data_IF_701218797888
#
_entry.id   IF_701218797888
#
_cell.length_a   1.000
_cell.length_b   1.000
_cell.length_c   1.000
_cell.angle_alpha   90.00
_cell.angle_beta   90.00
_cell.angle_gamma   90.00
#
_symmetry.space_group_name_H-M   'P 1'
#
loop_
_entity.id
_entity.type
_entity.pdbx_description
1 polymer ?
#
# COMPACT_ATOMS: atom_id res chain seq x y z
N UNK A 1 -20.86 0.69 -8.50
CA UNK A 1 -19.23 1.29 -8.06
C UNK A 1 -18.56 0.35 -8.31
N UNK A 2 -17.57 0.97 -8.84
CA UNK A 2 -15.98 0.15 -8.70
C UNK A 2 -14.86 0.88 -7.76
N UNK A 3 -14.42 -0.30 -7.07
CA UNK A 3 -13.33 0.03 -6.21
C UNK A 3 -11.84 -0.77 -6.97
N UNK A 4 -10.46 0.20 -6.72
CA UNK A 4 -9.43 0.34 -7.59
C UNK A 4 -8.87 0.63 -6.50
N UNK A 5 -8.11 -0.69 -6.08
CA UNK A 5 -6.28 0.32 -5.22
C UNK A 5 -5.12 0.36 -5.87
N UNK A 6 -4.52 1.47 -6.01
CA UNK A 6 -3.49 2.13 -6.76
C UNK A 6 -2.79 2.60 -5.50
N UNK A 7 -1.60 2.38 -5.42
CA UNK A 7 -0.96 1.19 -5.99
C UNK A 7 -1.85 -0.53 -4.93
N UNK A 8 -2.05 -1.39 -6.07
CA UNK A 8 -2.58 -2.49 -5.16
C UNK A 8 -1.73 -3.13 -4.25
N UNK A 9 -2.52 -3.67 -3.35
CA UNK A 9 -2.18 -4.48 -3.00
C UNK A 9 -2.64 -5.85 -3.29
N UNK A 10 -2.09 -7.17 -3.37
CA UNK A 10 -0.33 -7.29 -2.73
C UNK A 10 0.78 -7.38 -3.95
N UNK A 11 0.34 -7.08 -5.22
CA UNK A 11 1.58 -7.00 -5.91
C UNK A 11 2.15 -5.36 -5.77
N UNK A 12 1.64 -4.57 -5.53
CA UNK A 12 2.28 -3.32 -4.91
C UNK A 12 2.55 -2.35 -6.24
N UNK A 13 1.77 -2.87 -7.74
CA UNK A 13 1.55 -2.29 -8.98
C UNK A 13 1.05 -1.05 -8.93
N UNK A 14 1.02 -0.06 -9.98
CA UNK A 14 0.09 1.01 -9.94
C UNK A 14 -0.28 1.38 -11.51
N UNK A 15 -1.55 1.82 -11.52
CA UNK A 15 -1.75 1.88 -13.27
C UNK A 15 -1.92 3.50 -12.65
N UNK A 16 -1.84 4.38 -14.34
CA UNK A 16 -1.07 5.52 -14.69
C UNK A 16 -2.49 6.37 -14.35
N UNK A 17 -2.02 7.86 -14.21
CA UNK A 17 -3.79 8.49 -13.63
C UNK A 17 -4.39 8.86 -14.89
N UNK A 18 -3.96 8.66 -16.03
CA UNK A 18 -4.32 8.77 -17.89
C UNK A 18 -5.14 7.06 -18.02
N UNK A 19 -4.66 6.24 -17.27
CA UNK A 19 -5.18 4.84 -17.77
C UNK A 19 -6.68 4.99 -16.63
N UNK A 20 -6.35 5.49 -15.51
CA UNK A 20 -7.70 5.35 -14.63
C UNK A 20 -8.77 6.42 -14.36
N UNK A 21 -8.36 7.34 -15.73
CA UNK A 21 -9.27 8.68 -16.26
C UNK A 21 -10.38 8.04 -18.06
N UNK A 22 -9.04 6.94 -18.43
CA UNK A 22 -9.71 6.17 -19.60
C UNK A 22 -10.99 5.43 -18.93
N UNK A 23 -10.56 4.51 -17.95
CA UNK A 23 -11.14 3.29 -17.73
C UNK A 23 -12.47 4.08 -16.90
N UNK A 24 -12.53 5.02 -15.65
CA UNK A 24 -13.49 5.99 -15.24
C UNK A 24 -14.49 6.49 -16.24
N UNK A 25 -13.89 6.99 -17.37
CA UNK A 25 -14.68 7.43 -18.55
C UNK A 25 -15.36 6.11 -19.11
N UNK A 26 -15.25 5.05 -19.19
CA UNK A 26 -15.74 3.97 -19.83
C UNK A 26 -16.81 3.12 -18.83
N UNK A 27 -16.95 3.43 -17.75
CA UNK A 27 -17.88 3.34 -16.19
C UNK A 27 -19.30 3.79 -16.36
N UNK A 28 -20.30 3.37 -16.26
CA UNK A 28 -21.67 4.36 -15.75
C UNK A 28 -21.99 4.26 -14.33
N UNK A 29 -20.90 4.15 -13.33
CA UNK A 29 -21.31 4.13 -12.11
C UNK A 29 -19.49 5.06 -11.37
N UNK A 30 -19.57 5.29 -10.52
CA UNK A 30 -18.54 5.59 -9.43
C UNK A 30 -17.89 5.18 -9.42
N UNK A 31 -16.20 5.17 -9.42
CA UNK A 31 -14.84 4.80 -9.11
C UNK A 31 -14.21 5.63 -7.92
N UNK A 32 -14.30 4.50 -7.26
CA UNK A 32 -13.30 5.24 -5.75
C UNK A 32 -11.71 4.50 -6.07
N UNK A 33 -11.01 4.92 -5.98
CA UNK A 33 -9.48 4.67 -6.29
C UNK A 33 -9.03 4.58 -4.74
N UNK A 34 -8.59 3.50 -4.20
CA UNK A 34 -8.22 3.29 -2.94
C UNK A 34 -6.28 3.86 -3.05
N UNK A 35 -6.11 4.58 -2.57
CA UNK A 35 -5.01 5.45 -2.53
C UNK A 35 -4.19 5.36 -1.60
N UNK A 36 -4.25 4.37 -0.55
CA UNK A 36 -3.70 4.21 0.26
C UNK A 36 -2.24 4.25 0.72
N UNK A 37 -1.70 3.63 -0.44
CA UNK A 37 0.00 3.45 -0.65
C UNK A 37 0.33 4.42 -1.59
N UNK A 38 -0.34 5.32 -1.91
CA UNK A 38 0.27 6.56 -3.09
C UNK A 38 1.66 7.69 -2.64
N UNK A 39 1.52 7.56 -1.21
CA UNK A 39 2.58 8.41 -1.16
C UNK A 39 4.19 7.84 -1.21
N UNK A 40 3.59 6.37 -1.21
CA UNK A 40 5.27 5.88 -1.72
C UNK A 40 5.43 5.60 -3.43
N UNK A 41 4.27 6.14 -4.15
CA UNK A 41 4.38 5.99 -5.49
C UNK A 41 5.11 7.56 -6.29
N UNK A 42 5.26 7.40 -7.64
CA UNK A 42 5.76 8.52 -8.23
C UNK A 42 4.27 9.10 -8.71
N UNK A 43 3.24 8.32 -8.98
CA UNK A 43 2.15 9.20 -9.32
C UNK A 43 0.74 9.00 -8.46
N UNK A 44 0.17 9.94 -8.41
CA UNK A 44 -1.44 9.42 -7.91
C UNK A 44 -2.45 9.96 -8.73
N UNK A 45 -3.28 9.95 -8.19
CA UNK A 45 -5.23 10.38 -8.72
C UNK A 45 -6.06 11.46 -8.64
N UNK A 46 -5.12 11.77 -7.23
CA UNK A 46 -5.64 13.27 -6.39
C UNK A 46 -6.44 14.24 -7.44
N UNK A 47 -5.92 14.94 -8.34
CA UNK A 47 -6.06 15.91 -9.74
C UNK A 47 -7.13 14.93 -10.58
N UNK A 48 -7.63 13.93 -10.56
CA UNK A 48 -8.67 13.64 -11.64
C UNK A 48 -9.71 13.67 -10.72
N UNK A 49 -10.00 13.75 -9.17
CA UNK A 49 -11.30 13.70 -8.59
C UNK A 49 -11.67 15.80 -9.10
N UNK A 50 -11.16 16.73 -9.57
CA UNK A 50 -11.54 18.02 -10.15
C UNK A 50 -11.82 17.69 -11.64
N UNK A 51 -11.54 17.08 -12.13
CA UNK A 51 -11.64 16.58 -13.81
C UNK A 51 -12.95 15.71 -13.82
N UNK A 52 -13.43 14.60 -12.81
CA UNK A 52 -14.53 14.15 -13.25
C UNK A 52 -14.86 14.10 -11.85
N UNK A 53 -16.47 14.00 -11.75
CA UNK A 53 -17.28 13.88 -10.55
C UNK A 53 -17.45 12.41 -9.97
N UNK A 54 -17.36 11.50 -10.89
CA UNK A 54 -17.48 9.77 -10.56
C UNK A 54 -15.99 9.67 -9.93
N UNK A 55 -15.14 9.91 -9.90
CA UNK A 55 -13.71 9.55 -9.46
C UNK A 55 -13.73 9.94 -8.26
N UNK A 56 -13.68 9.17 -6.87
CA UNK A 56 -13.51 9.48 -5.90
C UNK A 56 -12.13 8.97 -5.12
N UNK A 57 -11.36 9.31 -4.10
CA UNK A 57 -9.87 8.70 -3.92
C UNK A 57 -10.12 9.08 -2.71
N UNK A 58 -9.74 7.94 -1.92
CA UNK A 58 -9.41 7.48 -0.70
C UNK A 58 -7.99 7.46 -0.12
N UNK A 59 -7.31 8.24 0.76
CA UNK A 59 -6.09 8.24 1.65
C UNK A 59 -6.49 7.35 2.78
N UNK A 60 -5.24 7.10 3.88
CA UNK A 60 -5.15 6.75 4.99
C UNK A 60 -3.48 7.19 6.00
N UNK A 61 -3.83 7.82 6.81
CA UNK A 61 -2.40 8.05 7.33
C UNK A 61 -2.07 6.92 8.52
N UNK A 62 -2.35 5.70 8.13
CA UNK A 62 -1.60 4.13 8.36
C UNK A 62 -0.63 3.84 8.17
N UNK A 63 -0.15 4.00 6.58
CA UNK A 63 0.71 3.46 6.00
C UNK A 63 2.17 4.95 6.40
N UNK A 64 2.06 6.01 5.32
CA UNK A 64 3.16 6.64 5.35
C UNK A 64 3.41 7.39 6.66
N UNK A 65 2.35 7.89 7.29
CA UNK A 65 3.03 8.28 8.49
C UNK A 65 2.96 7.56 9.79
N UNK A 66 3.15 6.37 9.29
CA UNK A 66 2.96 5.65 10.33
C UNK A 66 1.72 5.85 12.17
N UNK A 67 0.59 5.72 11.42
CA UNK A 67 -0.59 6.42 12.32
C UNK A 67 -1.65 5.27 12.25
N UNK A 68 -0.99 4.05 12.35
CA UNK A 68 -2.02 3.02 11.98
C UNK A 68 -3.21 2.67 13.10
N UNK A 69 -2.54 3.10 14.34
CA UNK A 69 -3.31 2.79 16.03
C UNK A 69 -4.13 4.14 15.36
N UNK A 70 -4.40 4.85 15.08
CA UNK A 70 -5.39 5.88 15.59
C UNK A 70 -7.02 6.08 14.51
N UNK A 71 -6.70 5.20 13.46
CA UNK A 71 -7.81 4.48 12.55
C UNK A 71 -8.45 5.32 11.98
N UNK A 72 -7.39 6.60 11.40
CA UNK A 72 -7.69 7.74 10.24
C UNK A 72 -7.90 7.55 9.30
N UNK A 73 -8.18 7.97 8.14
CA UNK A 73 -8.38 7.76 6.48
C UNK A 73 -8.93 9.09 6.42
N UNK A 74 -9.21 9.39 5.31
CA UNK A 74 -10.27 10.41 4.34
C UNK A 74 -10.54 10.29 3.40
N UNK A 75 -11.66 10.91 2.46
CA UNK A 75 -11.70 10.89 1.16
C UNK A 75 -11.83 12.02 0.46
N UNK A 76 -11.84 12.22 -0.76
CA UNK A 76 -11.65 13.47 -1.30
C UNK A 76 -12.61 13.18 -3.00
N UNK A 77 -13.70 14.01 -2.41
CA UNK A 77 -14.52 13.69 -3.94
C UNK A 77 -15.58 15.00 -3.99
N UNK A 78 -15.64 14.92 -5.46
CA UNK A 78 -16.73 16.35 -5.78
C UNK A 78 -17.87 16.46 -4.72
N UNK A 79 -17.93 17.75 -4.60
CA UNK A 79 -18.70 18.10 -3.18
C UNK A 79 -20.18 17.82 -3.06
N UNK A 80 -20.92 17.51 -4.18
CA UNK A 80 -22.27 16.69 -3.92
C UNK A 80 -22.13 15.49 -3.34
N UNK A 81 -21.19 15.02 -4.00
CA UNK A 81 -20.97 13.24 -3.36
C UNK A 81 -20.69 13.27 -2.19
N UNK A 82 -19.61 14.42 -1.64
CA UNK A 82 -19.38 14.75 -0.22
C UNK A 82 -20.76 14.47 0.67
N UNK A 83 -21.76 15.54 0.25
CA UNK A 83 -23.32 15.94 0.74
C UNK A 83 -24.08 14.83 1.21
N UNK A 84 -24.17 14.06 -0.15
CA UNK A 84 -25.00 12.84 0.28
C UNK A 84 -24.19 11.89 1.38
N UNK A 85 -22.97 11.79 0.87
CA UNK A 85 -22.16 10.76 2.47
C UNK A 85 -22.42 11.25 3.38
N UNK A 86 -22.34 12.90 3.69
CA UNK A 86 -22.74 13.10 4.45
C UNK A 86 -23.66 13.09 5.50
N UNK A 87 -24.56 12.54 4.81
CA UNK A 87 -26.35 11.78 5.28
C UNK A 87 -25.96 10.91 6.22
N UNK A 88 -25.03 10.04 5.48
CA UNK A 88 -25.05 8.53 6.22
C UNK A 88 -23.71 8.33 7.70
N UNK A 89 -23.30 9.49 7.08
CA UNK A 89 -22.08 9.38 8.22
C UNK A 89 -22.53 9.58 10.01
N UNK A 90 -22.07 8.58 10.51
CA UNK A 90 -21.76 8.69 11.64
C UNK A 90 -21.33 10.32 12.51
N UNK A 91 -21.88 10.69 13.23
CA UNK A 91 -21.88 12.56 13.94
C UNK A 91 -20.82 12.35 14.43
N UNK A 92 -20.25 11.40 14.84
CA UNK A 92 -18.69 11.40 15.53
C UNK A 92 -17.91 10.08 14.79
N UNK A 93 -17.56 10.06 14.09
CA UNK A 93 -16.50 9.08 13.28
C UNK A 93 -15.46 9.11 13.56
N UNK A 94 -14.74 9.92 14.09
CA UNK A 94 -13.84 9.95 14.50
C UNK A 94 -13.42 10.98 16.04
N UNK A 95 -12.65 10.20 16.78
CA UNK A 95 -12.52 10.72 18.44
C UNK A 95 -11.43 12.28 18.28
N UNK A 96 -11.48 13.03 19.27
CA UNK A 96 -11.02 14.58 19.47
C UNK A 96 -9.07 13.76 18.99
N UNK A 97 -8.43 13.25 20.03
CA UNK A 97 -7.46 12.74 20.03
C UNK A 97 -7.01 12.23 18.64
N UNK A 98 -7.29 11.41 17.59
CA UNK A 98 -7.29 10.61 16.39
C UNK A 98 -7.47 12.25 15.32
N UNK A 99 -7.81 13.08 15.41
CA UNK A 99 -8.30 14.41 14.58
C UNK A 99 -6.88 15.01 15.21
N UNK A 100 -6.16 15.37 16.28
CA UNK A 100 -5.42 16.27 16.46
C UNK A 100 -4.11 15.50 16.05
N UNK A 101 -4.28 14.59 16.57
CA UNK A 101 -2.75 13.79 16.25
C UNK A 101 -3.03 13.58 14.42
N UNK A 102 -3.97 13.52 13.67
CA UNK A 102 -3.93 13.56 12.08
C UNK A 102 -3.58 15.18 11.55
N UNK A 103 -4.10 16.01 12.08
CA UNK A 103 -4.07 17.28 12.13
C UNK A 103 -2.09 17.57 12.13
N UNK A 104 -1.71 17.16 13.33
CA UNK A 104 -0.71 17.47 13.68
C UNK A 104 0.15 16.89 12.60
N UNK A 105 0.66 15.59 12.18
CA UNK A 105 0.94 14.48 11.49
C UNK A 105 0.30 15.36 9.71
N UNK A 106 -0.19 16.03 9.29
CA UNK A 106 0.05 16.42 8.12
C UNK A 106 0.51 17.65 7.94
N UNK A 107 0.88 17.84 9.19
CA UNK A 107 1.77 19.50 9.21
C UNK A 107 3.13 18.89 8.96
N UNK A 108 3.51 17.85 9.16
CA UNK A 108 4.83 16.97 9.54
C UNK A 108 5.14 17.07 7.79
N UNK A 109 5.09 17.58 6.43
CA UNK A 109 5.69 17.32 4.92
C UNK A 109 7.12 17.04 5.06
N UNK A 110 8.03 17.75 5.58
CA UNK A 110 9.12 17.40 4.98
C UNK A 110 9.51 15.83 6.07
N UNK A 111 9.02 15.81 6.97
CA UNK A 111 9.36 14.10 7.75
C UNK A 111 8.29 13.24 6.98
N UNK A 112 7.71 13.49 6.35
CA UNK A 112 6.54 12.52 6.02
C UNK A 112 7.77 12.16 4.18
N UNK A 113 8.47 13.17 3.42
CA UNK A 113 9.17 13.16 2.57
C UNK A 113 10.28 12.44 2.64
N UNK A 114 11.21 12.61 3.72
CA UNK A 114 12.27 12.11 4.29
C UNK A 114 12.41 10.11 4.35
N UNK A 115 10.92 9.49 5.08
CA UNK A 115 10.42 8.92 5.63
C UNK A 115 10.31 8.07 4.32
N UNK A 116 9.04 8.86 3.38
CA UNK A 116 8.77 8.17 1.97
C UNK A 116 10.08 7.75 1.49
N UNK A 117 11.00 8.75 1.31
CA UNK A 117 12.57 8.24 0.88
C UNK A 117 13.27 7.37 0.63
N UNK A 118 13.27 7.09 2.49
CA UNK A 118 14.36 6.30 3.44
C UNK A 118 13.19 4.63 2.84
N UNK A 119 12.04 4.67 2.88
CA UNK A 119 11.23 3.11 2.67
C UNK A 119 11.50 2.59 1.15
N UNK A 120 11.25 4.11 0.12
CA UNK A 120 11.48 3.46 -1.18
C UNK A 120 13.03 3.26 -1.67
N UNK A 121 14.09 3.73 -0.63
CA UNK A 121 15.58 3.04 -0.95
C UNK A 121 15.53 1.76 -0.22
N UNK A 122 15.29 1.29 0.28
CA UNK A 122 15.12 0.33 1.76
C UNK A 122 14.36 -0.77 0.47
N UNK A 123 13.40 -0.43 0.29
CA UNK A 123 12.46 -1.29 -0.80
C UNK A 123 13.24 -1.59 -1.97
N UNK A 124 14.02 -0.87 -2.85
CA UNK A 124 14.84 -1.28 -4.14
C UNK A 124 15.92 -2.12 -3.49
N UNK A 125 16.52 -1.90 -2.17
CA UNK A 125 17.63 -2.84 -1.74
C UNK A 125 17.26 -4.24 -1.43
N UNK A 126 16.00 -4.18 -0.58
CA UNK A 126 15.32 -5.67 -0.61
C UNK A 126 15.04 -6.70 -1.61
N UNK A 127 14.54 -5.81 -2.77
CA UNK A 127 14.24 -5.72 -4.28
C UNK A 127 15.25 -6.57 -4.72
N UNK A 128 16.27 -6.06 -5.02
CA UNK A 128 17.83 -6.11 -5.15
C UNK A 128 18.42 -7.91 -4.79
N UNK A 129 17.93 -7.96 -3.36
CA UNK A 129 18.68 -8.75 -2.65
C UNK A 129 17.80 -10.13 -2.71
N UNK A 130 16.54 -9.62 -2.76
CA UNK A 130 14.99 -11.21 -3.34
C UNK A 130 15.33 -11.47 -4.37
N UNK A 131 15.96 -10.71 -5.80
CA UNK A 131 16.18 -11.43 -7.10
C UNK A 131 17.63 -12.13 -7.04
N UNK A 132 18.70 -11.69 -6.05
CA UNK A 132 19.84 -12.36 -5.81
C UNK A 132 19.29 -14.05 -5.32
N UNK A 133 18.17 -13.85 -4.65
CA UNK A 133 17.97 -15.35 -3.99
C UNK A 133 17.17 -15.96 -4.94
N UNK A 134 17.02 -15.58 -5.96
CA UNK A 134 16.32 -16.49 -6.96
C UNK A 134 15.16 -16.44 -7.46
N UNK A 135 14.14 -15.24 -5.90
CA UNK A 135 13.01 -14.79 -5.97
C UNK A 135 12.52 -13.88 -7.41
N UNK A 136 10.96 -14.13 -8.08
CA UNK A 136 10.94 -12.80 -8.96
C UNK A 136 9.75 -12.41 -8.14
N UNK A 137 10.32 -10.57 -8.31
CA UNK A 137 9.98 -9.77 -7.58
C UNK A 137 8.90 -8.67 -8.41
N UNK A 138 7.79 -8.75 -8.30
CA UNK A 138 6.90 -7.42 -8.91
C UNK A 138 7.21 -6.38 -8.48
N UNK A 139 7.36 -5.60 -9.47
CA UNK A 139 7.86 -3.89 -9.08
C UNK A 139 6.76 -3.48 -8.36
N UNK A 140 7.29 -2.44 -7.35
CA UNK A 140 6.76 -2.24 -5.78
C UNK A 140 6.14 -0.99 -6.07
N UNK A 141 5.46 -0.17 -6.13
CA UNK A 141 4.95 1.29 -5.51
C UNK A 141 4.48 1.28 -4.34
N UNK A 142 4.56 0.74 -3.61
CA UNK A 142 4.20 0.68 -1.72
C UNK A 142 4.95 0.53 -1.11
N UNK A 143 4.61 0.38 0.32
CA UNK A 143 5.95 -0.10 1.15
C UNK A 143 6.07 -1.53 1.65
N UNK A 144 5.70 -2.17 0.81
CA UNK A 144 5.71 -3.70 0.38
C UNK A 144 6.52 -4.29 -1.00
N UNK A 145 7.17 -5.22 -1.02
CA UNK A 145 7.22 -5.89 -1.89
C UNK A 145 6.37 -7.30 -2.15
N UNK A 146 6.11 -7.64 -3.32
CA UNK A 146 5.11 -8.90 -3.48
C UNK A 146 6.02 -9.85 -4.24
N UNK A 147 6.74 -10.99 -3.86
CA UNK A 147 7.68 -12.36 -4.69
C UNK A 147 6.99 -13.67 -4.08
N UNK A 148 7.77 -14.34 -5.18
CA UNK A 148 7.53 -15.38 -5.53
C UNK A 148 8.76 -16.25 -5.65
N UNK A 149 9.25 -17.73 -5.45
CA UNK A 149 10.22 -18.43 -5.30
C UNK A 149 10.34 -19.43 -6.65
N UNK A 150 10.43 -19.53 -7.46
CA UNK A 150 9.92 -20.90 -8.74
C UNK A 150 10.31 -21.86 -8.09
N UNK A 151 10.89 -22.46 -7.28
CA UNK A 151 11.44 -23.87 -5.99
C UNK A 151 9.36 -23.83 -5.62
N UNK A 152 8.87 -22.94 -5.32
CA UNK A 152 7.43 -22.98 -4.68
C UNK A 152 7.74 -22.94 -3.21
N UNK A 153 6.89 -23.32 -2.62
CA UNK A 153 7.23 -24.01 -0.90
C UNK A 153 6.81 -22.41 -0.50
N UNK A 154 6.29 -21.68 -0.57
CA UNK A 154 6.14 -20.05 -0.06
C UNK A 154 5.73 -20.13 1.14
N UNK A 155 4.36 -21.19 1.48
CA UNK A 155 3.79 -21.78 2.79
C UNK A 155 4.74 -22.20 3.86
N UNK A 156 5.90 -23.00 3.06
CA UNK A 156 7.00 -23.41 4.16
C UNK A 156 8.04 -22.33 4.58
N UNK A 157 8.41 -21.53 3.57
CA UNK A 157 9.12 -20.09 4.01
C UNK A 157 8.43 -19.35 5.12
N UNK A 158 6.88 -19.51 4.42
CA UNK A 158 6.17 -18.01 5.56
C UNK A 158 6.69 -19.02 7.24
N UNK A 159 6.26 -20.38 7.32
CA UNK A 159 6.14 -20.99 8.44
C UNK A 159 7.72 -20.81 9.42
N UNK A 160 8.36 -21.01 8.36
CA UNK A 160 10.04 -21.11 9.13
C UNK A 160 10.31 -19.66 9.11
N UNK A 161 10.01 -18.31 8.90
CA UNK A 161 10.15 -17.34 8.83
C UNK A 161 9.52 -17.18 10.31
N UNK A 162 8.60 -17.50 10.54
CA UNK A 162 7.92 -17.00 11.51
C UNK A 162 8.24 -17.87 13.01
N UNK A 163 8.73 -18.93 12.81
CA UNK A 163 9.49 -19.53 13.63
C UNK A 163 10.92 -18.95 14.14
N UNK A 164 11.35 -18.05 13.43
CA UNK A 164 12.22 -16.95 13.86
C UNK A 164 12.32 -15.65 14.05
N UNK A 165 10.78 -15.62 14.30
CA UNK A 165 10.15 -14.21 15.19
C UNK A 165 9.90 -13.14 13.60
N UNK A 166 10.15 -13.82 12.61
CA UNK A 166 10.42 -12.75 11.40
C UNK A 166 8.55 -12.88 10.73
N UNK A 167 7.43 -12.22 10.95
CA UNK A 167 6.41 -12.08 10.24
C UNK A 167 6.52 -11.62 8.94
N UNK A 168 5.70 -12.03 7.98
CA UNK A 168 5.58 -11.85 6.37
C UNK A 168 3.96 -11.85 6.38
N UNK A 169 3.27 -11.63 5.18
CA UNK A 169 2.26 -12.24 4.87
C UNK A 169 2.15 -13.12 3.40
N UNK A 170 2.10 -14.87 3.76
CA UNK A 170 1.87 -15.39 3.02
C UNK A 170 0.29 -15.49 2.47
N UNK A 171 -0.18 -15.53 0.77
CA UNK A 171 -1.13 -15.03 0.46
C UNK A 171 -1.45 -16.04 -1.05
N UNK A 172 -2.72 -17.10 -0.41
CA UNK A 172 -2.85 -17.72 -1.51
C UNK A 172 -4.52 -17.26 -2.90
N UNK A 173 -4.05 -17.44 -3.65
CA UNK A 173 -4.89 -16.83 -4.74
C UNK A 173 -6.08 -17.55 -5.76
N UNK A 174 -5.75 -19.11 -5.21
CA UNK A 174 -6.43 -20.56 -6.42
C UNK A 174 -5.92 -20.69 -7.28
N UNK A 175 -6.02 -20.66 -8.44
CA UNK A 175 -5.39 -20.40 -9.75
C UNK A 175 -4.00 -19.56 -10.29
N UNK A 176 -4.08 -18.68 -9.53
CA UNK A 176 -3.34 -17.39 -9.80
C UNK A 176 -2.21 -17.84 -9.07
N UNK A 177 -2.17 -18.56 -8.12
CA UNK A 177 -0.89 -19.22 -7.47
C UNK A 177 -0.94 -18.47 -6.23
N UNK A 178 0.24 -18.67 -5.50
CA UNK A 178 0.36 -18.28 -3.86
C UNK A 178 2.21 -17.11 -4.33
N UNK A 179 2.72 -16.59 -3.14
CA UNK A 179 3.66 -16.12 -3.17
C UNK A 179 3.70 -14.99 -1.71
N UNK A 180 4.57 -14.39 -1.33
CA UNK A 180 4.85 -14.01 0.36
C UNK A 180 4.97 -12.31 0.09
N UNK A 181 3.91 -11.64 0.56
CA UNK A 181 4.33 -10.17 0.25
C UNK A 181 4.83 -9.49 2.00
N UNK A 182 6.23 -8.99 1.63
CA UNK A 182 7.16 -8.54 2.53
C UNK A 182 6.89 -7.08 3.31
N UNK A 183 6.83 -6.28 3.75
CA UNK A 183 6.45 -4.83 3.89
C UNK A 183 7.75 -4.36 4.56
N UNK A 184 8.74 -3.63 3.89
CA UNK A 184 9.61 -2.40 4.26
C UNK A 184 9.88 -2.01 5.41
N UNK A 185 10.68 -3.09 6.11
CA UNK A 185 11.40 -2.76 7.62
C UNK A 185 12.24 -1.69 7.78
N UNK A 186 13.09 -1.73 8.99
CA UNK A 186 14.68 -1.10 9.06
C UNK A 186 15.24 -2.07 8.30
N UNK A 187 16.47 -0.74 7.99
CA UNK A 187 17.70 -2.26 7.04
C UNK A 187 17.98 -3.02 8.12
N UNK A 188 17.87 -3.52 9.30
CA UNK A 188 18.53 -4.52 10.26
C UNK A 188 17.35 -5.85 10.47
N UNK A 189 16.41 -5.02 10.15
CA UNK A 189 15.10 -6.26 9.73
C UNK A 189 14.92 -6.37 8.73
N UNK A 190 15.72 -5.95 7.78
CA UNK A 190 15.69 -6.15 5.96
C UNK A 190 16.50 -7.75 6.26
N UNK A 191 17.90 -6.91 6.86
CA UNK A 191 19.05 -7.97 6.94
C UNK A 191 18.72 -9.08 7.20
N UNK A 192 17.59 -9.29 8.73
CA UNK A 192 17.48 -10.38 9.38
C UNK A 192 16.60 -11.26 8.45
N UNK A 193 15.56 -10.28 7.80
CA UNK A 193 14.87 -11.56 6.94
C UNK A 193 15.68 -12.27 5.79
N UNK A 194 16.34 -11.50 5.09
CA UNK A 194 17.28 -12.00 4.09
C UNK A 194 17.93 -13.17 4.49
N UNK A 195 18.41 -13.02 5.66
CA UNK A 195 19.55 -13.99 6.14
C UNK A 195 18.74 -15.02 6.67
N UNK A 196 17.40 -14.93 7.04
CA UNK A 196 16.94 -16.08 6.90
C UNK A 196 16.69 -17.23 6.18
N UNK A 197 16.12 -16.22 4.71
CA UNK A 197 15.54 -16.47 3.52
C UNK A 197 16.92 -17.63 3.02
N UNK A 198 18.28 -16.57 3.21
CA UNK A 198 19.23 -17.52 2.39
C UNK A 198 19.69 -18.87 3.00
N UNK A 199 19.09 -18.73 4.46
CA UNK A 199 19.35 -20.19 5.38
C UNK A 199 18.41 -20.84 5.23
N UNK A 200 16.91 -20.79 4.32
CA UNK A 200 15.90 -21.43 4.47
C UNK A 200 16.02 -22.33 2.76
N UNK A 201 16.77 -21.67 2.02
CA UNK A 201 17.42 -22.07 0.55
C UNK A 201 18.79 -22.58 0.14
N UNK A 202 19.47 -22.78 1.22
CA UNK A 202 20.56 -23.30 1.39
C UNK A 202 20.68 -24.76 1.83
#
# INVERSE_FOLDING_TARGET
>A
LVLLPNPNSPSGTIVSPEEVAGFAASLNCPLVVDEAYADFAEQNCLHLVAQNPRILVTRTLSKSYGLAGIRFGFLVANPDVIKELAKIKDSYNCDGLSIAAATAAMGCRQWLAETCARIIASRQRMTDELVKLGFEVTPSHANFVWCRHPGGQHGAIYEFLKSQQILVRYMQFGDWGDGLRISVGTDEQIDACLMMLKRFLA
#
